data_IF_210261809753
#
_entry.id   IF_210261809753
#
_cell.length_a   1.000
_cell.length_b   1.000
_cell.length_c   1.000
_cell.angle_alpha   90.00
_cell.angle_beta   90.00
_cell.angle_gamma   90.00
#
_symmetry.space_group_name_H-M   'P 1'
#
loop_
_entity.id
_entity.type
_entity.pdbx_description
1 polymer ?
#
# COMPACT_ATOMS: atom_id res chain seq x y z
N UNK A 1 -31.83 -7.44 3.90
CA UNK A 1 -31.12 -5.81 4.13
C UNK A 1 -30.23 -5.99 4.54
N UNK A 2 -28.66 -5.58 3.79
CA UNK A 2 -27.52 -5.77 4.12
C UNK A 2 -26.58 -5.29 2.94
N UNK A 3 -26.12 -4.04 3.58
CA UNK A 3 -25.64 -2.52 2.79
C UNK A 3 -24.49 -2.84 3.01
N UNK A 4 -23.71 -3.53 2.02
CA UNK A 4 -22.70 -3.76 1.54
C UNK A 4 -22.16 -2.15 1.20
N UNK A 5 -21.33 -1.59 2.36
CA UNK A 5 -20.59 -0.51 2.06
C UNK A 5 -19.04 -0.95 2.09
N UNK A 6 -18.88 -0.58 0.81
CA UNK A 6 -17.28 -1.32 0.29
C UNK A 6 -16.81 0.19 -0.38
N UNK A 7 -16.58 0.30 0.84
CA UNK A 7 -15.94 2.21 0.95
C UNK A 7 -14.49 2.70 1.78
N UNK A 8 -13.86 2.39 2.29
CA UNK A 8 -12.81 3.15 2.96
C UNK A 8 -12.98 3.44 4.55
N UNK A 9 -14.01 3.20 5.12
CA UNK A 9 -14.39 3.56 6.82
C UNK A 9 -14.24 2.37 7.45
N UNK A 10 -14.01 1.44 7.07
CA UNK A 10 -13.55 0.29 7.99
C UNK A 10 -12.22 0.13 8.40
N UNK A 11 -11.21 1.00 7.73
CA UNK A 11 -10.01 1.04 8.00
C UNK A 11 -9.84 2.45 8.68
N UNK A 12 -10.29 3.02 9.24
CA UNK A 12 -10.31 4.54 9.87
C UNK A 12 -9.45 5.63 9.69
N UNK A 13 -9.44 5.79 7.96
CA UNK A 13 -9.05 6.68 7.05
C UNK A 13 -9.34 8.25 6.93
N UNK A 14 -9.42 9.10 7.65
CA UNK A 14 -9.34 10.21 7.79
C UNK A 14 -8.89 11.39 6.64
N UNK A 15 -7.85 11.05 6.33
CA UNK A 15 -7.02 11.64 5.43
C UNK A 15 -8.25 12.73 4.30
N UNK A 16 -8.79 13.76 4.55
CA UNK A 16 -9.10 14.60 3.49
C UNK A 16 -9.48 14.05 2.19
N UNK A 17 -7.72 14.28 1.66
CA UNK A 17 -7.71 14.79 0.24
C UNK A 17 -7.58 13.16 -0.12
N UNK A 18 -7.85 11.80 0.47
CA UNK A 18 -8.09 10.99 -0.20
C UNK A 18 -9.31 10.41 -0.05
N UNK A 19 -10.16 10.81 0.96
CA UNK A 19 -12.13 10.68 1.09
C UNK A 19 -12.19 11.44 -0.31
N UNK A 20 -11.66 12.73 -0.50
CA UNK A 20 -12.69 13.39 -1.76
C UNK A 20 -12.54 12.27 -2.89
N UNK A 21 -10.58 12.10 -3.30
CA UNK A 21 -10.45 11.05 -4.21
C UNK A 21 -11.33 9.99 -4.55
N UNK A 22 -11.38 9.08 -3.14
CA UNK A 22 -12.12 8.35 -3.51
C UNK A 22 -13.56 8.76 -3.80
N UNK A 23 -14.16 9.35 -3.27
CA UNK A 23 -15.44 10.19 -3.26
C UNK A 23 -15.87 10.63 -4.91
N UNK A 24 -14.72 11.52 -5.31
CA UNK A 24 -14.39 11.35 -6.91
C UNK A 24 -14.53 10.40 -7.31
N UNK A 25 -13.99 9.39 -7.59
CA UNK A 25 -14.05 8.06 -8.27
C UNK A 25 -15.50 7.37 -7.93
N UNK A 26 -16.03 7.18 -6.72
CA UNK A 26 -17.10 6.41 -6.41
C UNK A 26 -18.33 7.25 -7.46
N UNK A 27 -18.22 8.84 -7.75
CA UNK A 27 -18.98 9.49 -8.04
C UNK A 27 -19.34 9.33 -10.26
N UNK A 28 -17.89 9.18 -10.62
CA UNK A 28 -17.28 8.65 -11.71
C UNK A 28 -18.17 7.54 -12.43
N UNK A 29 -17.69 6.61 -11.20
CA UNK A 29 -17.92 4.96 -12.07
C UNK A 29 -19.67 5.06 -11.43
N UNK A 30 -20.45 5.87 -10.30
CA UNK A 30 -21.58 6.13 -10.55
C UNK A 30 -22.46 6.13 -12.25
N UNK A 31 -21.53 7.46 -12.47
CA UNK A 31 -21.63 8.17 -14.07
C UNK A 31 -21.78 6.82 -15.20
N UNK A 32 -20.26 6.19 -14.94
CA UNK A 32 -19.97 5.18 -15.69
C UNK A 32 -21.09 4.53 -15.87
N UNK A 33 -21.46 3.89 -14.86
CA UNK A 33 -22.81 2.98 -14.21
C UNK A 33 -24.12 3.07 -15.13
N UNK A 34 -24.57 4.45 -14.80
CA UNK A 34 -25.42 5.19 -15.45
C UNK A 34 -25.71 5.24 -16.42
N UNK A 35 -24.52 5.04 -17.77
CA UNK A 35 -24.15 5.05 -18.56
C UNK A 35 -25.26 4.19 -19.85
N UNK A 36 -25.93 4.52 -21.08
CA UNK A 36 -26.87 3.87 -22.08
C UNK A 36 -26.29 1.78 -22.56
N UNK A 37 -24.77 2.40 -22.17
CA UNK A 37 -23.81 1.43 -23.12
C UNK A 37 -23.14 0.76 -21.83
N UNK A 38 -23.50 0.50 -20.45
CA UNK A 38 -23.05 -0.07 -19.67
C UNK A 38 -23.62 -1.40 -19.03
N UNK A 39 -24.71 -1.47 -20.32
CA UNK A 39 -25.47 -3.14 -19.86
C UNK A 39 -23.95 -4.33 -20.45
N UNK A 40 -22.80 -4.44 -21.07
CA UNK A 40 -22.23 -5.44 -22.07
C UNK A 40 -21.07 -5.85 -20.93
N UNK A 41 -20.67 -5.55 -20.26
CA UNK A 41 -19.49 -6.36 -19.15
C UNK A 41 -20.23 -6.96 -18.05
N UNK A 42 -19.87 -8.08 -18.33
CA UNK A 42 -20.67 -9.07 -17.07
C UNK A 42 -19.64 -9.06 -15.84
N UNK A 43 -20.10 -8.79 -14.79
CA UNK A 43 -19.85 -8.91 -13.60
C UNK A 43 -19.55 -10.48 -13.44
N UNK A 44 -18.22 -10.55 -12.76
CA UNK A 44 -17.46 -11.94 -12.01
C UNK A 44 -16.81 -12.32 -12.02
N UNK A 45 -15.68 -13.00 -10.90
CA UNK A 45 -14.13 -12.84 -9.94
C UNK A 45 -13.12 -12.70 -11.20
N UNK A 46 -12.91 -11.63 -11.06
CA UNK A 46 -10.96 -11.33 -10.81
C UNK A 46 -10.41 -12.31 -10.67
N UNK A 47 -9.46 -12.72 -11.57
CA UNK A 47 -7.92 -12.00 -12.04
C UNK A 47 -7.96 -12.40 -13.47
N UNK A 48 -8.22 -13.21 -13.88
CA UNK A 48 -8.14 -13.61 -15.72
C UNK A 48 -8.64 -12.44 -16.92
N UNK A 49 -9.03 -11.09 -15.94
CA UNK A 49 -9.57 -10.36 -17.50
C UNK A 49 -9.25 -9.28 -17.43
N UNK A 50 -8.25 -8.83 -16.82
CA UNK A 50 -7.47 -7.22 -16.89
C UNK A 50 -6.28 -7.67 -17.84
N UNK A 51 -6.24 -8.94 -18.62
CA UNK A 51 -5.50 -9.12 -20.03
C UNK A 51 -6.53 -8.81 -20.94
N UNK A 52 -7.75 -9.32 -21.00
CA UNK A 52 -8.88 -9.40 -21.66
C UNK A 52 -9.50 -8.38 -22.06
N UNK A 53 -9.25 -7.07 -20.88
CA UNK A 53 -10.16 -5.96 -21.08
C UNK A 53 -9.36 -5.14 -21.92
N UNK A 54 -7.81 -4.81 -21.59
CA UNK A 54 -7.59 -4.43 -22.64
C UNK A 54 -7.13 -4.72 -23.92
N UNK A 55 -7.13 -5.72 -24.17
CA UNK A 55 -7.16 -6.25 -25.68
C UNK A 55 -8.48 -6.24 -26.20
N UNK A 56 -9.89 -6.33 -25.60
CA UNK A 56 -10.84 -5.68 -25.77
C UNK A 56 -11.41 -4.59 -25.81
N UNK A 57 -10.64 -3.63 -25.47
CA UNK A 57 -11.19 -2.22 -25.47
C UNK A 57 -10.21 -1.94 -26.97
N UNK A 58 -8.81 -2.71 -27.14
CA UNK A 58 -8.19 -2.37 -28.49
C UNK A 58 -8.95 -2.62 -29.57
N UNK A 59 -9.30 -4.13 -29.22
CA UNK A 59 -10.05 -4.89 -30.21
C UNK A 59 -11.59 -4.24 -30.92
N UNK A 60 -12.24 -3.93 -29.48
CA UNK A 60 -13.14 -2.80 -29.87
C UNK A 60 -12.94 -1.92 -30.68
N UNK A 61 -11.88 -1.02 -30.28
CA UNK A 61 -11.74 0.38 -30.82
C UNK A 61 -11.09 0.05 -32.38
N UNK A 62 -10.93 -1.06 -32.71
CA UNK A 62 -10.52 -0.96 -34.20
C UNK A 62 -12.10 -1.97 -34.88
N UNK A 63 -12.91 -2.91 -33.83
CA UNK A 63 -13.81 -3.03 -35.03
C UNK A 63 -15.13 -1.64 -35.04
N UNK A 64 -14.96 -0.92 -33.85
CA UNK A 64 -16.04 0.09 -34.08
C UNK A 64 -15.23 1.16 -35.38
N UNK A 65 -14.00 1.31 -35.11
CA UNK A 65 -13.52 1.97 -36.00
C UNK A 65 -13.62 1.61 -37.79
N UNK A 66 -14.14 -0.06 -38.21
CA UNK A 66 -13.88 -0.62 -38.78
C UNK A 66 -16.17 -0.47 -39.25
N UNK A 67 -16.66 -0.52 -38.36
CA UNK A 67 -18.20 -0.53 -38.35
C UNK A 67 -18.52 0.70 -38.41
N UNK A 68 -17.78 1.90 -38.28
CA UNK A 68 -18.45 3.20 -38.20
C UNK A 68 -18.42 3.49 -39.88
N UNK A 69 -17.60 2.47 -40.79
CA UNK A 69 -17.82 2.67 -42.06
C UNK A 69 -19.13 2.35 -43.06
N UNK A 70 -19.65 1.25 -42.50
CA UNK A 70 -20.97 0.37 -42.95
C UNK A 70 -22.35 0.96 -42.55
N UNK A 71 -22.49 1.05 -41.47
CA UNK A 71 -23.97 1.89 -41.20
C UNK A 71 -24.22 3.12 -40.63
N UNK A 72 -25.33 4.02 -41.58
CA UNK A 72 -25.82 5.17 -40.39
C UNK A 72 -25.63 5.24 -39.21
N UNK A 73 -24.39 4.92 -38.25
CA UNK A 73 -24.23 5.44 -36.77
C UNK A 73 -24.95 6.68 -36.55
N UNK A 74 -26.12 6.79 -35.82
CA UNK A 74 -26.90 7.90 -35.34
C UNK A 74 -25.83 8.90 -34.51
N UNK A 75 -25.37 10.19 -34.63
CA UNK A 75 -24.23 10.93 -34.29
C UNK A 75 -24.48 10.98 -32.57
N UNK A 76 -25.44 10.60 -32.35
CA UNK A 76 -25.76 9.88 -30.90
C UNK A 76 -25.16 9.45 -30.42
N UNK A 77 -25.18 7.82 -30.93
CA UNK A 77 -24.38 6.60 -30.46
C UNK A 77 -23.00 6.83 -30.04
N UNK A 78 -21.98 7.81 -31.07
CA UNK A 78 -20.96 8.36 -31.59
C UNK A 78 -20.43 9.08 -30.21
N UNK A 79 -21.53 10.41 -29.60
CA UNK A 79 -21.14 11.22 -28.79
C UNK A 79 -21.25 10.39 -27.12
N UNK A 80 -22.10 8.96 -26.91
CA UNK A 80 -22.14 8.15 -25.98
C UNK A 80 -20.85 7.80 -25.72
N UNK A 81 -20.65 7.05 -26.93
CA UNK A 81 -19.21 6.28 -26.45
C UNK A 81 -17.90 7.12 -26.63
N UNK A 82 -18.08 8.45 -26.88
CA UNK A 82 -16.73 9.49 -26.59
C UNK A 82 -17.03 9.95 -25.07
N UNK A 83 -18.08 10.08 -24.48
CA UNK A 83 -18.58 10.61 -22.84
C UNK A 83 -18.01 9.30 -22.12
N UNK A 84 -18.74 8.00 -22.63
CA UNK A 84 -18.03 6.73 -21.91
C UNK A 84 -16.43 6.74 -22.02
N UNK A 85 -15.80 7.32 -23.20
CA UNK A 85 -14.33 7.19 -23.10
C UNK A 85 -13.32 8.09 -22.44
N UNK A 86 -14.41 9.11 -21.99
CA UNK A 86 -13.73 10.63 -21.23
C UNK A 86 -13.61 10.02 -19.80
N UNK A 87 -14.79 9.92 -19.20
CA UNK A 87 -14.99 9.37 -17.83
C UNK A 87 -14.35 8.25 -17.58
N UNK A 88 -13.59 7.52 -18.38
CA UNK A 88 -12.97 6.05 -18.20
C UNK A 88 -11.76 6.41 -18.32
N UNK A 89 -11.18 7.67 -18.86
CA UNK A 89 -9.76 8.04 -18.61
C UNK A 89 -9.82 8.59 -17.44
N UNK A 90 -10.19 9.60 -16.68
CA UNK A 90 -10.32 10.79 -15.48
C UNK A 90 -10.32 9.44 -14.40
N UNK A 91 -11.61 8.60 -14.50
CA UNK A 91 -10.85 7.49 -13.29
C UNK A 91 -9.82 6.77 -13.63
N UNK A 92 -9.18 5.91 -14.20
CA UNK A 92 -7.45 5.50 -14.97
C UNK A 92 -6.87 7.22 -14.14
N UNK A 93 -6.38 8.24 -14.01
CA UNK A 93 -6.10 9.29 -13.95
C UNK A 93 -6.23 9.41 -12.21
N UNK A 94 -7.66 9.88 -11.86
CA UNK A 94 -7.70 9.99 -10.69
C UNK A 94 -6.80 8.08 -9.78
N UNK A 95 -7.31 7.53 -9.80
CA UNK A 95 -6.76 6.02 -9.52
C UNK A 95 -4.99 5.87 -9.34
N UNK A 96 -4.38 6.79 -10.59
CA UNK A 96 -2.78 6.87 -10.47
C UNK A 96 -2.64 7.86 -9.33
N UNK A 97 -3.32 8.87 -9.38
CA UNK A 97 -3.11 9.62 -8.59
C UNK A 97 -3.53 9.39 -6.98
N UNK A 98 -3.68 7.97 -6.78
CA UNK A 98 -4.09 7.79 -5.57
C UNK A 98 -3.13 6.78 -5.41
N UNK A 99 -2.89 6.06 -6.24
CA UNK A 99 -1.22 5.09 -6.16
C UNK A 99 -0.51 6.08 -5.72
N UNK A 100 0.10 7.05 -6.39
CA UNK A 100 1.27 7.83 -6.07
C UNK A 100 1.52 9.03 -5.02
N UNK A 101 -0.31 8.41 -3.80
CA UNK A 101 -0.42 8.90 -2.78
C UNK A 101 1.13 8.91 -2.04
N UNK A 102 1.70 9.72 -0.99
CA UNK A 102 2.57 9.33 -0.10
C UNK A 102 1.91 8.23 0.86
N UNK A 103 0.55 8.28 1.37
CA UNK A 103 0.16 7.73 2.25
C UNK A 103 -0.15 5.88 1.99
N UNK A 104 -0.14 5.07 0.76
CA UNK A 104 0.01 4.17 0.12
C UNK A 104 1.74 3.97 0.76
N UNK A 105 2.99 4.97 0.94
CA UNK A 105 3.72 3.92 0.74
C UNK A 105 4.19 3.91 2.57
N UNK A 106 3.98 5.04 2.89
CA UNK A 106 3.84 5.38 4.58
C UNK A 106 2.99 3.57 4.93
N UNK A 107 1.74 3.50 4.50
CA UNK A 107 0.88 2.04 4.65
C UNK A 107 2.09 1.06 4.42
N UNK A 108 2.90 0.78 3.74
CA UNK A 108 3.75 -0.03 2.99
C UNK A 108 4.96 -0.34 4.03
N UNK A 109 5.34 0.77 4.49
CA UNK A 109 6.09 1.41 5.04
C UNK A 109 5.75 0.65 7.08
N UNK A 110 4.83 0.98 7.47
CA UNK A 110 4.01 0.20 8.81
C UNK A 110 3.70 -1.09 8.68
N UNK A 111 3.18 -1.57 7.41
CA UNK A 111 2.98 -3.07 7.02
C UNK A 111 4.54 -3.89 7.52
N UNK A 112 5.54 -3.22 6.56
CA UNK A 112 6.75 -3.90 6.91
C UNK A 112 7.40 -3.81 8.28
N UNK A 113 7.40 -2.56 8.90
CA UNK A 113 7.67 -2.80 10.49
C UNK A 113 7.22 -3.31 11.26
N UNK A 114 6.03 -3.58 11.33
CA UNK A 114 4.54 -4.00 11.70
C UNK A 114 5.32 -5.86 11.48
N UNK A 115 5.39 -6.22 10.38
CA UNK A 115 6.23 -8.04 10.16
C UNK A 115 7.44 -8.20 10.86
N UNK A 116 8.38 -6.57 10.92
CA UNK A 116 9.32 -7.44 11.65
C UNK A 116 8.72 -7.59 13.13
N UNK A 117 8.67 -7.02 13.55
CA UNK A 117 8.06 -6.64 15.32
C UNK A 117 7.75 -7.55 15.90
N UNK A 118 6.51 -8.39 14.60
CA UNK A 118 5.35 -9.86 14.93
C UNK A 118 6.96 -10.68 14.72
N UNK A 119 7.49 -10.85 14.03
CA UNK A 119 8.49 -12.00 14.03
C UNK A 119 9.27 -11.73 14.82
N UNK A 120 10.38 -10.74 15.48
CA UNK A 120 10.60 -10.72 16.53
C UNK A 120 10.25 -10.62 18.30
N UNK A 121 8.84 -11.18 18.14
CA UNK A 121 8.06 -11.10 19.01
C UNK A 121 7.47 -9.75 19.83
N UNK A 122 8.01 -8.60 19.51
CA UNK A 122 8.22 -7.48 19.78
C UNK A 122 6.29 -7.19 20.27
N UNK A 123 4.86 -7.54 19.52
CA UNK A 123 3.74 -7.31 19.10
C UNK A 123 3.86 -8.74 18.62
N UNK A 124 2.24 -9.28 19.47
CA UNK A 124 1.51 -10.52 18.64
C UNK A 124 1.08 -10.53 17.56
N UNK A 125 0.54 -11.27 16.89
CA UNK A 125 -0.48 -11.15 15.77
C UNK A 125 -1.62 -10.59 15.88
N UNK A 126 -2.58 -10.18 16.83
CA UNK A 126 -3.38 -8.94 16.97
C UNK A 126 -2.59 -8.07 16.81
N UNK A 127 -1.37 -7.67 16.89
CA UNK A 127 -0.89 -6.76 17.24
C UNK A 127 -0.53 -6.12 18.48
N UNK A 128 -1.04 -6.64 19.63
CA UNK A 128 -0.83 -6.38 21.04
C UNK A 128 0.43 -6.90 21.14
N UNK A 129 1.23 -5.23 22.23
CA UNK A 129 2.36 -5.18 22.41
C UNK A 129 2.97 -6.18 23.86
N UNK A 130 4.14 -7.14 23.67
CA UNK A 130 4.53 -8.17 23.95
C UNK A 130 5.22 -7.66 25.22
N UNK A 131 6.02 -8.22 26.23
CA UNK A 131 6.87 -7.73 27.10
C UNK A 131 8.16 -6.94 26.79
N UNK A 132 9.19 -7.95 25.47
CA UNK A 132 10.16 -7.75 24.80
C UNK A 132 9.58 -6.29 24.08
N UNK A 133 8.37 -5.50 23.53
CA UNK A 133 8.15 -4.59 22.82
C UNK A 133 7.75 -3.71 24.25
N UNK A 134 7.66 -3.90 25.32
CA UNK A 134 7.81 -3.05 26.19
C UNK A 134 8.73 -2.74 26.87
N UNK A 135 9.34 -3.32 26.53
CA UNK A 135 11.46 -3.62 27.22
C UNK A 135 11.53 -2.56 26.25
N UNK A 136 11.85 -2.45 24.91
CA UNK A 136 12.40 -1.96 23.75
C UNK A 136 11.72 -0.35 23.66
N UNK A 137 10.69 -0.14 24.16
CA UNK A 137 10.24 1.52 24.86
C UNK A 137 10.90 1.85 25.64
N UNK A 138 11.60 1.40 26.34
CA UNK A 138 12.60 2.28 27.67
C UNK A 138 13.84 2.34 26.56
N UNK A 139 14.36 1.71 26.02
CA UNK A 139 15.77 2.23 25.04
C UNK A 139 15.43 3.34 24.60
N UNK A 140 16.10 4.82 24.68
CA UNK A 140 16.10 5.67 23.83
C UNK A 140 17.47 5.99 23.19
N UNK A 141 18.63 5.21 23.96
CA UNK A 141 20.27 6.03 23.86
C UNK A 141 20.81 4.94 22.55
N UNK A 142 20.29 4.13 22.03
CA UNK A 142 20.80 3.23 20.75
C UNK A 142 19.49 2.37 20.14
N UNK A 143 19.79 1.26 19.00
CA UNK A 143 19.13 0.87 18.17
C UNK A 143 18.35 -0.41 19.46
N UNK A 144 17.12 0.18 19.50
CA UNK A 144 16.15 -0.95 20.56
C UNK A 144 15.69 -2.46 19.89
N UNK A 145 15.89 -2.40 18.99
CA UNK A 145 15.27 -3.99 18.86
C UNK A 145 16.78 -4.91 18.82
N UNK A 146 18.00 -4.24 18.37
CA UNK A 146 19.41 -5.08 18.99
C UNK A 146 19.73 -5.20 20.04
N UNK A 147 19.65 -4.22 20.34
CA UNK A 147 19.77 -4.59 21.97
C UNK A 147 19.20 -5.44 23.03
N UNK A 148 17.27 -5.25 22.44
CA UNK A 148 16.73 -6.29 23.34
C UNK A 148 16.81 -7.86 22.50
N UNK A 149 16.75 -7.63 21.40
CA UNK A 149 17.84 -9.38 20.98
C UNK A 149 19.23 -9.58 22.06
N UNK A 150 19.63 -9.06 21.95
CA UNK A 150 20.74 -9.85 22.91
C UNK A 150 20.80 -9.93 24.46
N UNK A 151 19.78 -9.05 25.01
CA UNK A 151 19.57 -9.25 25.94
C UNK A 151 18.64 -10.36 26.13
N UNK A 152 17.27 -10.21 25.36
CA UNK A 152 17.02 -11.83 25.40
C UNK A 152 17.40 -13.02 25.21
N UNK A 153 18.13 -13.13 24.19
CA UNK A 153 19.13 -14.22 23.68
C UNK A 153 20.30 -14.67 25.26
N UNK A 154 20.16 -13.93 26.05
CA UNK A 154 21.33 -13.80 27.17
C UNK A 154 22.21 -13.49 26.93
N UNK A 155 23.21 -12.65 25.81
CA UNK A 155 24.38 -12.44 25.40
C UNK A 155 24.89 -12.04 26.61
N UNK A 156 24.46 -11.29 27.35
CA UNK A 156 24.96 -10.13 28.41
C UNK A 156 25.34 -11.14 29.32
N UNK A 157 24.73 -12.67 30.07
CA UNK A 157 24.80 -13.25 30.90
C UNK A 157 25.91 -14.10 31.29
N UNK A 158 26.80 -14.01 30.67
CA UNK A 158 28.41 -14.51 30.36
C UNK A 158 29.46 -13.64 30.55
N UNK A 159 28.95 -12.27 30.62
CA UNK A 159 30.04 -11.08 30.64
C UNK A 159 30.60 -10.34 31.81
N UNK A 160 31.74 -10.07 31.51
CA UNK A 160 31.96 -9.49 32.63
C UNK A 160 32.21 -8.04 32.66
N UNK A 161 31.31 -7.19 33.92
CA UNK A 161 31.53 -5.55 33.80
C UNK A 161 31.78 -4.79 32.75
N UNK A 162 33.73 -5.16 32.40
CA UNK A 162 34.19 -4.46 31.56
C UNK A 162 34.04 -4.60 29.88
N UNK A 163 33.45 -5.92 30.41
CA UNK A 163 32.82 -6.68 28.65
C UNK A 163 31.77 -5.84 28.14
N UNK A 164 30.50 -5.71 29.38
CA UNK A 164 29.35 -5.31 29.02
C UNK A 164 29.54 -3.68 28.63
N UNK A 165 30.07 -3.16 29.81
CA UNK A 165 30.11 -1.45 28.98
C UNK A 165 30.80 -1.39 27.96
N UNK A 166 31.87 -2.45 27.28
CA UNK A 166 32.77 -2.13 25.75
C UNK A 166 31.30 -2.26 24.79
N UNK A 167 30.96 -3.65 25.34
CA UNK A 167 30.05 -3.59 24.24
C UNK A 167 28.53 -2.71 23.94
N UNK A 168 27.97 -2.01 25.39
CA UNK A 168 27.10 -1.45 25.40
C UNK A 168 27.88 -0.18 24.80
N UNK A 169 28.82 0.08 24.74
CA UNK A 169 29.30 1.60 24.30
C UNK A 169 29.12 1.19 22.29
N UNK A 170 29.11 0.93 21.70
CA UNK A 170 28.90 0.30 20.22
C UNK A 170 27.16 0.43 20.06
N UNK A 171 26.61 1.24 20.95
CA UNK A 171 24.93 1.19 20.94
C UNK A 171 25.02 2.86 20.84
N UNK A 172 26.07 3.47 21.51
CA UNK A 172 25.68 4.53 21.33
C UNK A 172 26.50 5.63 19.93
N UNK A 173 25.70 6.72 19.35
CA UNK A 173 25.97 7.21 18.61
C UNK A 173 27.38 7.71 18.68
N UNK A 174 28.49 7.77 18.01
CA UNK A 174 29.92 7.81 18.06
C UNK A 174 30.27 9.13 17.37
N UNK A 175 31.24 9.87 17.23
CA UNK A 175 31.82 10.44 15.69
C UNK A 175 32.76 9.32 15.12
N UNK A 176 32.55 9.27 13.64
CA UNK A 176 33.48 8.56 12.77
C UNK A 176 35.02 8.53 13.65
N UNK A 177 35.34 7.62 13.57
CA UNK A 177 36.96 7.40 13.71
C UNK A 177 37.70 7.30 12.65
N UNK A 178 38.63 7.60 11.82
CA UNK A 178 39.81 6.91 10.97
C UNK A 178 40.71 6.14 11.53
N UNK A 179 40.61 5.85 12.83
CA UNK A 179 41.42 5.36 13.54
C UNK A 179 41.16 3.63 12.86
N UNK A 180 42.17 2.99 12.48
CA UNK A 180 42.14 1.10 12.05
C UNK A 180 42.83 0.19 13.41
N UNK A 181 41.41 -0.18 13.51
CA UNK A 181 41.82 -1.20 15.08
C UNK A 181 42.65 -2.20 14.36
N UNK A 182 43.63 -2.85 14.90
CA UNK A 182 44.39 -4.23 14.23
C UNK A 182 44.13 -5.24 15.40
N UNK A 183 42.64 -5.93 15.44
CA UNK A 183 42.81 -6.76 16.53
C UNK A 183 43.47 -8.15 16.57
N UNK A 184 44.56 -8.02 17.69
CA UNK A 184 45.40 -9.09 17.79
C UNK A 184 44.76 -10.42 18.42
N UNK A 185 44.90 -11.40 17.17
CA UNK A 185 44.36 -12.34 17.02
C UNK A 185 44.92 -13.52 18.14
#
# INVERSE_FOLDING_TARGET
>A
MAKHTAGGTDMGIEDPELVELVNQIEELEKELFAHPLHTITPHGPIESIFFYVVLANKIIFIVQSAVLSRHGSSTEQIKCFQRKAEVNREIQLLKSKMRDSQLQKFRDELKNRSRVLKKLGHIDADGIVQLKGRAACLIDTGDELLVMELMFNGMFNDLDPDQVVALASCFIPGDRSNEQIHLRA
#
